data_IF_344062413529
#
_entry.id   IF_344062413529
#
_cell.length_a   1.000
_cell.length_b   1.000
_cell.length_c   1.000
_cell.angle_alpha   90.00
_cell.angle_beta   90.00
_cell.angle_gamma   90.00
#
_symmetry.space_group_name_H-M   'P 1'
#
loop_
_entity.id
_entity.type
_entity.pdbx_description
1 polymer ?
#
# COMPACT_ATOMS: atom_id res chain seq x y z
N UNK A 1 -11.97 15.11 7.70
CA UNK A 1 -13.03 14.05 7.54
C UNK A 1 -13.01 13.09 8.88
N UNK A 2 -13.72 12.31 8.72
CA UNK A 2 -13.22 10.85 9.88
C UNK A 2 -13.63 9.86 8.98
N UNK A 3 -12.30 8.86 9.39
CA UNK A 3 -12.49 7.46 8.62
C UNK A 3 -13.10 6.33 9.99
N UNK A 4 -13.55 5.54 9.61
CA UNK A 4 -13.02 4.12 10.00
C UNK A 4 -12.83 3.17 9.11
N UNK A 5 -11.70 2.68 9.78
CA UNK A 5 -10.86 1.61 9.03
C UNK A 5 -11.03 0.47 9.70
N UNK A 6 -12.04 -0.77 8.96
CA UNK A 6 -12.44 -2.14 9.53
C UNK A 6 -11.68 -2.92 9.09
N UNK A 7 -11.15 -4.25 9.98
CA UNK A 7 -10.85 -5.22 9.83
C UNK A 7 -11.23 -6.33 10.34
N UNK A 8 -11.87 -7.37 9.97
CA UNK A 8 -12.62 -8.04 10.31
C UNK A 8 -12.54 -9.84 9.30
N UNK A 9 -12.88 -10.86 10.45
CA UNK A 9 -13.41 -12.04 9.94
C UNK A 9 -14.31 -12.18 9.48
N UNK A 10 -14.63 -13.32 7.82
CA UNK A 10 -15.88 -13.15 7.63
C UNK A 10 -15.60 -14.70 7.10
N UNK A 11 -16.36 -15.67 7.37
CA UNK A 11 -16.00 -17.23 7.08
C UNK A 11 -14.20 -17.53 6.74
N UNK A 12 -13.93 -17.32 7.45
CA UNK A 12 -11.99 -17.37 7.62
C UNK A 12 -10.89 -16.71 6.21
N UNK A 13 -12.02 -15.56 6.15
CA UNK A 13 -11.49 -14.61 5.24
C UNK A 13 -11.13 -13.25 6.04
N UNK A 14 -10.14 -12.80 6.01
CA UNK A 14 -10.17 -11.20 6.71
C UNK A 14 -10.34 -9.98 5.49
N UNK A 15 -11.04 -9.45 5.90
CA UNK A 15 -11.33 -7.91 5.22
C UNK A 15 -11.28 -6.86 5.61
N UNK A 16 -10.13 -6.03 4.62
CA UNK A 16 -10.30 -4.40 5.35
C UNK A 16 -11.08 -3.62 4.26
N UNK A 17 -11.83 -2.80 5.22
CA UNK A 17 -12.94 -1.94 4.51
C UNK A 17 -12.90 -0.26 5.19
N UNK A 18 -13.06 0.79 4.37
CA UNK A 18 -12.78 1.85 4.99
C UNK A 18 -14.33 3.00 4.68
N UNK A 19 -14.32 2.98 5.85
CA UNK A 19 -15.98 3.98 5.72
C UNK A 19 -15.70 5.31 6.23
N UNK A 20 -16.38 6.47 5.09
CA UNK A 20 -16.62 7.51 6.18
C UNK A 20 -17.65 8.17 6.55
N UNK A 21 -17.67 8.85 7.61
CA UNK A 21 -18.56 9.45 8.14
C UNK A 21 -20.56 9.54 8.22
N UNK A 22 -20.75 9.41 6.71
CA UNK A 22 -21.73 9.34 6.54
C UNK A 22 -22.38 7.22 6.14
N UNK A 23 -21.38 6.63 7.05
CA UNK A 23 -21.34 5.30 6.67
C UNK A 23 -21.21 4.88 4.74
N UNK A 24 -20.46 5.31 4.14
CA UNK A 24 -20.37 4.90 2.57
C UNK A 24 -19.00 3.97 2.26
N UNK A 25 -19.05 2.69 2.01
CA UNK A 25 -17.99 2.23 2.36
C UNK A 25 -16.89 2.80 0.48
N UNK A 26 -15.84 3.46 1.21
CA UNK A 26 -14.91 3.89 0.06
C UNK A 26 -13.88 2.89 -0.59
N UNK A 27 -13.24 1.62 0.26
CA UNK A 27 -12.54 1.07 -0.08
C UNK A 27 -13.35 -0.25 0.77
N UNK A 28 -12.60 -1.40 0.16
CA UNK A 28 -13.04 -2.55 0.72
C UNK A 28 -11.91 -4.42 -0.16
N UNK A 29 -11.25 -3.87 0.89
CA UNK A 29 -10.28 -5.72 -0.05
C UNK A 29 -10.51 -7.01 0.87
N UNK A 30 -9.98 -7.94 0.28
CA UNK A 30 -9.44 -9.26 1.42
C UNK A 30 -8.27 -8.73 1.62
N UNK A 31 -7.86 -9.32 3.05
CA UNK A 31 -6.04 -9.19 3.43
C UNK A 31 -5.84 -10.19 3.22
N UNK A 32 -4.87 -10.75 2.30
CA UNK A 32 -4.16 -11.71 1.79
C UNK A 32 -2.84 -11.53 3.33
N UNK A 33 -3.72 -12.59 4.34
CA UNK A 33 -2.46 -12.78 5.78
C UNK A 33 -0.92 -13.19 5.58
N UNK A 34 -0.54 -13.95 3.75
CA UNK A 34 0.23 -14.46 3.18
C UNK A 34 1.06 -13.74 2.38
N UNK A 35 0.96 -12.61 2.39
CA UNK A 35 1.50 -11.96 1.20
C UNK A 35 3.03 -11.69 1.77
N UNK A 36 4.07 -11.95 0.58
CA UNK A 36 5.31 -11.92 1.23
C UNK A 36 5.89 -10.53 0.03
N UNK A 37 4.94 -9.70 0.10
CA UNK A 37 5.32 -8.68 -0.45
C UNK A 37 6.27 -7.92 0.60
N UNK A 38 7.61 -6.90 0.28
CA UNK A 38 8.23 -6.39 1.71
C UNK A 38 9.05 -7.26 2.59
N UNK A 39 9.13 -8.09 2.00
CA UNK A 39 9.54 -9.37 2.92
C UNK A 39 11.25 -9.72 2.02
N UNK A 40 12.11 -9.26 3.32
CA UNK A 40 13.68 -9.68 2.71
C UNK A 40 13.95 -10.91 3.00
N UNK A 41 14.93 -11.90 2.17
CA UNK A 41 15.24 -13.14 1.88
C UNK A 41 17.23 -13.05 1.74
N UNK A 42 17.62 -14.25 2.63
CA UNK A 42 18.61 -14.49 1.96
C UNK A 42 18.63 -15.60 0.63
N UNK A 43 18.33 -15.02 -0.72
CA UNK A 43 18.56 -15.73 -1.99
C UNK A 43 19.31 -16.58 -2.42
N UNK A 44 19.41 -17.24 -3.39
CA UNK A 44 20.02 -18.00 -3.84
C UNK A 44 20.21 -17.87 -5.98
N UNK A 45 21.04 -17.05 -5.94
CA UNK A 45 21.20 -16.92 -7.69
C UNK A 45 20.80 -18.06 -8.46
N UNK A 46 19.70 -18.68 -8.93
CA UNK A 46 19.43 -20.23 -9.57
C UNK A 46 19.93 -19.48 -10.87
N UNK A 47 19.80 -18.78 -11.80
CA UNK A 47 20.56 -18.24 -13.25
C UNK A 47 20.38 -17.23 -13.69
N UNK A 48 21.22 -16.53 -14.50
CA UNK A 48 21.77 -15.19 -15.25
C UNK A 48 21.56 -15.12 -16.87
N UNK A 49 20.28 -14.30 -17.02
CA UNK A 49 19.71 -14.26 -18.13
C UNK A 49 20.63 -13.42 -19.16
N UNK A 50 21.65 -13.31 -19.62
CA UNK A 50 22.44 -11.73 -20.25
C UNK A 50 21.28 -11.22 -21.19
N UNK A 51 20.89 -11.98 -22.22
CA UNK A 51 19.95 -11.14 -23.33
C UNK A 51 19.05 -10.44 -22.88
N UNK A 52 18.52 -10.46 -21.63
CA UNK A 52 17.47 -9.76 -21.12
C UNK A 52 17.55 -8.76 -19.59
N UNK A 53 19.37 -9.27 -19.38
CA UNK A 53 19.62 -8.50 -18.39
C UNK A 53 19.26 -8.53 -17.18
N UNK A 54 18.48 -10.02 -17.04
CA UNK A 54 18.01 -10.34 -16.02
C UNK A 54 18.73 -11.53 -14.89
N UNK A 55 18.31 -11.65 -13.66
CA UNK A 55 18.43 -13.37 -12.90
C UNK A 55 17.34 -13.63 -12.79
N UNK A 56 17.40 -14.82 -12.31
CA UNK A 56 16.60 -15.42 -11.18
C UNK A 56 16.83 -16.30 -10.34
N UNK A 57 16.02 -15.36 -9.21
CA UNK A 57 16.41 -15.71 -7.35
C UNK A 57 15.39 -16.60 -6.83
N UNK A 58 16.14 -18.13 -6.20
CA UNK A 58 15.27 -18.65 -5.06
C UNK A 58 15.29 -18.04 -3.92
N UNK A 59 14.03 -18.07 -3.63
CA UNK A 59 13.89 -17.51 -2.11
C UNK A 59 13.20 -18.79 -1.22
N UNK A 60 12.52 -18.41 -0.10
CA UNK A 60 11.91 -19.44 0.60
C UNK A 60 11.14 -20.20 -0.36
N UNK A 61 11.03 -21.96 0.02
CA UNK A 61 10.75 -22.83 -0.62
C UNK A 61 11.07 -23.59 -2.16
N UNK A 62 12.10 -22.85 -2.62
CA UNK A 62 12.24 -22.41 -3.87
C UNK A 62 11.66 -21.56 -5.00
N UNK A 63 11.12 -20.82 -4.52
CA UNK A 63 10.68 -19.94 -5.17
C UNK A 63 11.07 -19.05 -6.04
N UNK A 64 11.18 -19.37 -7.37
CA UNK A 64 12.12 -18.62 -8.23
C UNK A 64 11.17 -17.21 -8.35
N UNK A 65 12.09 -16.05 -8.39
CA UNK A 65 11.88 -14.96 -8.72
C UNK A 65 12.44 -13.90 -9.60
N UNK A 66 12.02 -13.26 -10.49
CA UNK A 66 12.25 -12.60 -11.48
C UNK A 66 13.33 -11.19 -10.31
N UNK A 67 14.36 -10.67 -11.03
CA UNK A 67 15.35 -9.74 -10.91
C UNK A 67 16.04 -9.01 -11.81
N UNK A 68 15.74 -7.89 -12.05
CA UNK A 68 16.11 -7.01 -13.08
C UNK A 68 17.75 -6.46 -12.49
N UNK A 69 19.16 -7.08 -13.56
CA UNK A 69 20.15 -6.66 -12.89
C UNK A 69 20.13 -4.66 -13.50
N UNK A 70 19.25 -4.26 -14.36
CA UNK A 70 19.74 -2.76 -14.65
C UNK A 70 19.19 -2.21 -13.69
N UNK A 71 17.87 -2.62 -13.04
CA UNK A 71 17.30 -1.69 -11.77
C UNK A 71 18.27 -1.84 -10.35
N UNK A 72 18.82 -2.88 -10.55
CA UNK A 72 19.76 -3.16 -8.98
C UNK A 72 21.25 -2.84 -8.99
N UNK A 73 21.56 -1.70 -8.37
CA UNK A 73 22.81 -1.20 -8.74
C UNK A 73 24.16 -1.50 -7.98
N UNK A 74 23.11 -1.57 -6.30
CA UNK A 74 23.90 -1.93 -4.82
C UNK A 74 23.61 -3.28 -4.71
N UNK A 75 23.52 -4.43 -5.13
CA UNK A 75 23.58 -5.75 -4.85
C UNK A 75 24.34 -5.97 -3.43
N UNK A 76 23.80 -6.65 -2.42
CA UNK A 76 24.80 -7.10 -0.98
C UNK A 76 24.56 -8.46 -1.34
N UNK A 77 25.82 -9.22 -1.34
CA UNK A 77 26.23 -10.41 -1.53
C UNK A 77 27.10 -11.14 -0.23
N UNK A 78 26.65 -12.40 0.31
CA UNK A 78 27.81 -12.80 1.73
C UNK A 78 28.59 -13.81 0.93
N UNK A 79 29.20 -14.01 -0.30
CA UNK A 79 29.72 -14.78 -0.43
C UNK A 79 31.05 -13.86 -1.35
N UNK A 80 32.43 -14.61 -0.64
CA UNK A 80 33.50 -13.71 -1.15
C UNK A 80 33.39 -13.71 -2.80
N UNK A 81 33.55 -12.56 -2.77
CA UNK A 81 33.92 -11.96 -4.83
C UNK A 81 34.89 -11.23 -4.93
N UNK A 82 35.47 -11.50 -6.38
CA UNK A 82 36.41 -10.22 -6.83
C UNK A 82 35.63 -9.87 -7.77
N UNK A 83 34.86 -10.03 -8.00
CA UNK A 83 33.82 -9.25 -9.16
C UNK A 83 32.52 -9.18 -8.84
N UNK A 84 32.05 -7.65 -8.70
CA UNK A 84 30.85 -7.16 -8.42
C UNK A 84 29.80 -8.04 -9.09
N UNK A 85 29.81 -8.58 -10.37
CA UNK A 85 28.56 -8.97 -10.99
C UNK A 85 28.29 -9.98 -10.66
N UNK A 86 26.52 -10.09 -11.03
CA UNK A 86 25.68 -11.21 -10.52
C UNK A 86 26.17 -12.45 -10.98
N UNK A 87 26.08 -13.85 -10.00
CA UNK A 87 26.45 -14.79 -10.82
C UNK A 87 25.67 -16.00 -10.55
N UNK A 88 25.40 -17.23 -11.18
CA UNK A 88 24.95 -18.01 -10.56
C UNK A 88 25.76 -18.90 -9.60
N UNK A 89 24.96 -19.06 -8.51
CA UNK A 89 25.21 -19.43 -6.42
C UNK A 89 26.03 -18.83 -5.78
N UNK A 90 25.01 -17.28 -6.23
CA UNK A 90 25.77 -15.94 -5.34
C UNK A 90 24.34 -16.60 -4.88
N UNK A 91 24.90 -16.18 -2.90
CA UNK A 91 24.69 -15.63 -1.65
C UNK A 91 23.93 -14.00 -1.85
N UNK A 92 22.92 -13.38 -2.35
CA UNK A 92 22.54 -12.18 -1.79
C UNK A 92 20.79 -11.61 -1.63
N UNK A 93 20.75 -10.58 -0.66
CA UNK A 93 19.87 -10.11 -0.17
C UNK A 93 18.94 -9.51 -0.96
N UNK A 94 17.97 -9.73 -1.05
CA UNK A 94 16.71 -9.52 -1.66
C UNK A 94 15.50 -9.26 -0.58
N UNK A 95 14.57 -8.05 -1.41
CA UNK A 95 13.34 -7.86 -1.35
C UNK A 95 12.30 -7.83 -2.00
N UNK A 96 10.80 -8.66 -2.02
CA UNK A 96 9.85 -9.34 -3.11
C UNK A 96 9.39 -7.58 -2.83
N UNK A 97 9.39 -7.27 -4.03
CA UNK A 97 8.49 -6.16 -4.73
C UNK A 97 7.30 -6.22 -5.04
N UNK A 98 7.27 -7.12 -6.15
CA UNK A 98 5.46 -7.58 -6.30
C UNK A 98 5.63 -9.35 -5.71
N UNK A 99 3.97 -9.92 -5.92
CA UNK A 99 3.36 -11.43 -5.83
C UNK A 99 3.82 -12.17 -7.22
N UNK A 100 3.47 -13.17 -6.83
CA UNK A 100 3.53 -13.89 -8.68
C UNK A 100 2.15 -13.64 -9.35
N UNK A 101 1.98 -12.82 -10.42
CA UNK A 101 1.04 -12.85 -11.37
C UNK A 101 0.57 -13.76 -12.40
N UNK A 102 -0.64 -14.66 -12.20
CA UNK A 102 -0.52 -15.22 -13.28
C UNK A 102 0.61 -16.49 -13.42
N UNK A 103 1.14 -15.85 -15.17
CA UNK A 103 2.55 -16.78 -15.65
C UNK A 103 3.58 -16.01 -15.05
N UNK A 104 3.85 -15.15 -14.50
CA UNK A 104 4.70 -13.99 -14.12
C UNK A 104 5.04 -14.33 -12.59
N UNK A 105 6.60 -14.59 -12.55
CA UNK A 105 7.24 -15.19 -11.16
C UNK A 105 7.12 -13.71 -10.25
N UNK A 106 7.42 -13.56 -9.15
CA UNK A 106 7.20 -12.99 -8.19
C UNK A 106 8.74 -11.71 -8.58
N UNK A 107 8.82 -10.43 -8.09
CA UNK A 107 9.84 -9.62 -8.41
C UNK A 107 10.33 -9.24 -7.29
N UNK A 108 11.70 -9.42 -7.57
CA UNK A 108 12.99 -8.43 -6.53
C UNK A 108 13.60 -8.14 -6.49
N UNK A 109 14.70 -7.43 -5.30
CA UNK A 109 14.97 -5.85 -5.78
C UNK A 109 16.40 -6.55 -4.71
N UNK A 110 17.66 -5.60 -4.90
CA UNK A 110 18.35 -5.68 -3.82
C UNK A 110 18.46 -4.35 -3.15
N UNK A 111 17.58 -3.73 -3.74
CA UNK A 111 17.58 -2.13 -3.02
C UNK A 111 16.51 -2.26 -1.79
N UNK A 112 17.17 -2.42 -0.42
CA UNK A 112 16.89 -3.23 0.46
C UNK A 112 15.82 -2.23 1.46
N UNK A 113 15.06 -1.87 1.83
CA UNK A 113 14.09 -0.35 2.71
C UNK A 113 13.74 -1.25 3.60
N UNK A 114 14.20 -0.31 4.70
CA UNK A 114 12.68 -0.39 6.12
C UNK A 114 12.57 0.85 6.07
N UNK A 115 10.89 0.20 6.37
CA UNK A 115 10.25 1.92 6.29
C UNK A 115 9.51 2.11 7.83
N UNK A 116 9.96 2.70 8.31
CA UNK A 116 9.16 3.87 9.43
C UNK A 116 8.32 4.75 9.64
N UNK A 117 7.87 5.26 10.72
CA UNK A 117 6.90 6.44 10.86
C UNK A 117 7.57 7.16 10.07
N UNK A 118 8.54 7.91 10.52
CA UNK A 118 9.22 9.20 10.30
C UNK A 118 10.63 9.40 9.20
N UNK A 119 11.08 7.51 9.03
CA UNK A 119 12.10 7.67 8.51
C UNK A 119 12.24 6.87 7.36
N UNK A 120 13.21 6.45 6.51
CA UNK A 120 13.20 5.37 5.99
C UNK A 120 14.77 4.62 6.04
N UNK A 121 15.54 3.94 6.16
CA UNK A 121 16.60 2.88 5.78
C UNK A 121 16.57 2.90 5.20
N UNK A 122 17.78 3.25 3.82
CA UNK A 122 18.34 2.13 2.39
C UNK A 122 19.71 2.60 2.27
N UNK A 123 19.69 1.10 1.62
CA UNK A 123 20.92 0.88 0.99
C UNK A 123 21.16 1.57 -0.05
N UNK A 124 20.34 2.17 -1.01
CA UNK A 124 20.27 2.66 -2.53
C UNK A 124 20.80 4.32 -2.02
N UNK A 125 21.11 4.93 -0.77
CA UNK A 125 20.84 6.47 0.01
C UNK A 125 22.48 6.14 0.60
N UNK A 126 23.03 7.48 0.34
CA UNK A 126 24.08 7.71 1.19
C UNK A 126 23.95 8.71 2.31
N UNK A 127 24.27 9.02 3.17
CA UNK A 127 24.07 10.12 4.29
C UNK A 127 22.92 10.53 4.69
N UNK A 128 21.96 11.77 4.84
CA UNK A 128 20.90 11.60 5.52
C UNK A 128 20.04 12.97 4.57
N UNK A 129 18.98 12.39 3.74
CA UNK A 129 18.33 13.01 3.05
C UNK A 129 16.80 13.57 3.22
N UNK A 130 16.06 14.37 2.94
CA UNK A 130 14.47 15.12 3.59
C UNK A 130 13.73 14.84 1.83
N UNK A 131 12.55 14.39 2.38
CA UNK A 131 11.58 14.24 1.36
C UNK A 131 11.56 15.69 0.99
N UNK A 132 11.23 15.58 -0.46
CA UNK A 132 11.06 16.82 -1.49
C UNK A 132 9.60 17.39 -0.56
N UNK A 133 8.93 16.81 -0.28
CA UNK A 133 7.27 17.66 0.02
C UNK A 133 7.37 18.13 1.72
N UNK A 134 9.18 18.37 2.40
CA UNK A 134 9.18 19.00 3.37
C UNK A 134 9.69 20.47 3.04
N UNK A 135 9.23 21.36 2.93
CA UNK A 135 9.87 22.76 3.30
C UNK A 135 11.74 23.04 4.45
N UNK A 136 12.59 23.22 4.08
CA UNK A 136 13.39 23.26 4.69
C UNK A 136 13.36 24.65 5.98
N UNK A 137 13.24 24.10 6.85
CA UNK A 137 13.60 25.28 8.25
C UNK A 137 14.77 25.04 8.71
N UNK A 138 14.54 25.78 10.10
CA UNK A 138 16.00 26.06 11.25
C UNK A 138 15.62 24.15 12.01
N UNK A 139 14.63 23.78 12.16
CA UNK A 139 14.11 22.84 13.30
C UNK A 139 14.63 21.28 12.27
N UNK A 140 14.22 21.51 10.96
CA UNK A 140 14.40 20.34 9.87
C UNK A 140 15.92 19.96 9.74
N UNK A 141 16.52 21.29 9.51
CA UNK A 141 18.33 21.23 9.11
C UNK A 141 19.12 20.77 11.12
N UNK A 142 18.20 21.21 11.97
CA UNK A 142 18.63 20.81 13.31
C UNK A 142 18.75 19.08 13.19
N UNK A 143 17.42 18.45 13.15
CA UNK A 143 16.88 17.08 13.11
C UNK A 143 17.65 16.63 12.42
N UNK A 144 18.41 16.81 10.89
CA UNK A 144 18.84 16.75 10.21
C UNK A 144 20.47 16.15 10.70
N UNK A 145 20.99 17.20 11.65
CA UNK A 145 22.47 17.35 12.25
C UNK A 145 22.35 15.92 13.17
N UNK A 146 21.23 15.89 13.62
CA UNK A 146 21.14 14.35 14.97
C UNK A 146 21.05 13.59 14.29
N UNK A 147 20.03 13.34 13.34
CA UNK A 147 20.42 11.96 12.70
C UNK A 147 20.96 11.17 11.79
N UNK A 148 22.15 12.54 11.33
CA UNK A 148 23.51 12.33 10.80
C UNK A 148 24.34 11.63 11.68
N UNK A 149 24.44 12.09 13.07
CA UNK A 149 25.26 11.59 14.25
C UNK A 149 24.77 9.98 14.63
N UNK A 150 24.06 9.57 14.49
CA UNK A 150 23.00 8.85 14.69
C UNK A 150 23.60 7.73 13.40
N UNK A 151 23.21 8.14 12.58
CA UNK A 151 23.40 7.89 11.53
C UNK A 151 24.86 6.79 11.25
N UNK A 152 26.37 7.87 11.31
CA UNK A 152 27.41 7.70 11.83
C UNK A 152 27.83 6.65 12.92
N UNK A 153 26.85 6.54 14.03
CA UNK A 153 27.38 5.83 14.92
C UNK A 153 26.74 4.12 14.50
N UNK A 154 25.34 4.26 14.03
CA UNK A 154 24.94 3.01 13.42
C UNK A 154 25.67 1.85 12.46
N UNK A 155 25.91 2.72 11.39
CA UNK A 155 27.01 2.49 10.56
C UNK A 155 28.13 1.91 11.47
N UNK A 156 28.97 2.19 12.11
CA UNK A 156 29.86 1.75 13.12
C UNK A 156 29.63 0.43 13.67
N UNK A 157 28.16 0.41 14.59
CA UNK A 157 27.69 -0.83 15.09
C UNK A 157 27.20 -1.60 13.96
N UNK A 158 26.90 -1.46 12.84
CA UNK A 158 26.95 -3.04 11.03
C UNK A 158 27.85 -3.66 10.98
N UNK A 159 29.03 -2.75 11.37
CA UNK A 159 30.49 -2.91 11.13
C UNK A 159 31.13 -4.21 12.47
N UNK A 160 30.80 -3.40 13.28
CA UNK A 160 31.16 -4.24 14.67
C UNK A 160 30.11 -5.64 14.53
N UNK A 161 28.73 -5.51 14.32
CA UNK A 161 27.94 -6.67 14.44
C UNK A 161 27.89 -7.59 12.70
N UNK A 162 28.88 -7.65 12.01
CA UNK A 162 28.67 -8.35 10.99
C UNK A 162 30.07 -8.34 10.60
N UNK A 163 31.06 -7.85 10.81
CA UNK A 163 32.46 -7.80 10.82
C UNK A 163 32.31 -7.53 9.15
N UNK A 164 31.77 -6.60 8.40
CA UNK A 164 31.98 -6.15 7.43
C UNK A 164 31.87 -5.25 6.77
N UNK A 165 32.96 -4.13 6.57
CA UNK A 165 32.38 -2.70 6.13
C UNK A 165 31.50 -2.46 5.12
N UNK A 166 31.40 -3.13 4.14
CA UNK A 166 30.27 -2.80 3.02
C UNK A 166 28.87 -3.33 3.13
N UNK A 167 29.12 -3.38 4.32
CA UNK A 167 27.39 -3.66 4.64
C UNK A 167 26.92 -2.39 5.82
N UNK A 168 28.16 -1.57 6.13
CA UNK A 168 27.39 -0.30 6.71
C UNK A 168 27.48 0.80 5.81
N UNK A 169 26.97 0.56 4.23
CA UNK A 169 27.04 2.03 3.50
C UNK A 169 25.11 1.54 3.23
N UNK A 170 24.89 1.89 4.33
CA UNK A 170 23.06 2.82 3.95
C UNK A 170 23.08 4.35 4.69
N UNK A 171 21.85 4.62 3.73
CA UNK A 171 21.47 6.18 4.40
C UNK A 171 19.90 6.03 5.28
N UNK A 172 19.41 7.60 5.38
CA UNK A 172 18.55 7.51 6.10
C UNK A 172 17.57 8.62 5.22
N UNK A 173 16.56 8.76 5.17
CA UNK A 173 15.40 9.54 4.25
C UNK A 173 14.53 9.93 5.10
N UNK A 174 14.41 10.98 5.81
CA UNK A 174 13.42 11.63 6.42
C UNK A 174 11.90 12.09 5.64
N UNK A 175 10.81 11.53 6.04
CA UNK A 175 9.16 11.32 5.70
C UNK A 175 8.99 12.67 5.60
N UNK A 176 7.87 12.89 5.00
CA UNK A 176 7.14 14.11 4.97
C UNK A 176 6.16 14.07 6.45
N UNK A 177 6.34 13.01 7.16
CA UNK A 177 5.56 13.31 8.65
C UNK A 177 6.23 13.66 9.95
N UNK A 178 7.58 14.37 9.47
CA UNK A 178 8.74 15.07 10.21
C UNK A 178 8.57 16.06 10.42
N UNK A 179 7.77 16.40 9.22
CA UNK A 179 7.30 18.52 9.53
C UNK A 179 6.44 18.62 10.76
N UNK A 180 5.53 17.87 11.59
CA UNK A 180 4.83 18.14 11.94
C UNK A 180 4.78 17.24 13.50
N UNK A 181 5.89 16.81 12.81
CA UNK A 181 5.95 15.35 14.71
C UNK A 181 7.16 16.17 15.72
N UNK A 182 7.30 15.76 17.22
CA UNK A 182 8.39 16.09 18.08
C UNK A 182 9.49 15.07 17.43
N UNK A 183 10.69 16.10 17.86
CA UNK A 183 12.00 15.71 17.36
C UNK A 183 12.44 14.56 18.03
N UNK A 184 11.52 14.30 19.56
CA UNK A 184 12.14 13.66 20.16
C UNK A 184 11.21 11.73 19.99
N UNK A 185 10.42 12.09 19.12
CA UNK A 185 9.56 10.72 18.39
C UNK A 185 10.40 10.39 17.33
N UNK A 186 10.81 11.29 16.52
CA UNK A 186 11.40 11.33 15.52
C UNK A 186 12.88 10.15 15.59
N UNK A 187 13.77 10.78 16.75
CA UNK A 187 14.59 10.13 16.85
C UNK A 187 14.64 8.67 17.36
N UNK A 188 13.47 8.69 18.31
CA UNK A 188 13.03 7.30 18.67
C UNK A 188 13.16 6.27 17.55
N UNK A 189 12.31 6.58 16.43
CA UNK A 189 11.92 6.08 15.29
C UNK A 189 13.23 5.82 14.80
N UNK A 190 13.92 6.65 14.74
CA UNK A 190 15.39 7.01 13.41
C UNK A 190 15.89 5.31 14.07
N UNK A 191 16.18 5.58 15.56
CA UNK A 191 16.86 4.99 16.46
C UNK A 191 16.87 3.03 16.04
N UNK A 192 15.01 2.85 16.13
CA UNK A 192 14.69 1.76 16.46
C UNK A 192 14.84 0.87 14.86
N UNK A 193 14.49 1.84 14.01
CA UNK A 193 14.53 1.60 12.36
C UNK A 193 16.26 1.01 11.87
N UNK A 194 16.94 1.97 12.87
CA UNK A 194 18.34 1.31 12.17
C UNK A 194 18.63 -0.06 12.98
N UNK A 195 18.48 0.30 14.10
CA UNK A 195 18.71 -1.25 14.98
C UNK A 195 18.01 -2.14 14.22
N UNK A 196 17.45 -2.37 13.48
CA UNK A 196 16.20 -3.43 13.08
C UNK A 196 16.99 -3.53 11.94
N UNK A 197 17.65 -2.52 11.35
CA UNK A 197 18.39 -2.73 9.74
C UNK A 197 19.47 -3.65 10.07
N UNK A 198 20.24 -3.19 10.99
CA UNK A 198 21.40 -3.19 11.45
C UNK A 198 21.29 -5.32 12.06
N UNK A 199 20.52 -5.51 12.96
CA UNK A 199 19.79 -6.63 13.01
C UNK A 199 19.28 -7.28 11.84
N UNK A 200 18.77 -7.53 11.29
CA UNK A 200 18.48 -8.46 9.84
C UNK A 200 20.01 -8.27 9.47
N UNK A 201 20.79 -7.02 9.21
CA UNK A 201 22.48 -7.29 8.09
C UNK A 201 22.77 -8.52 8.49
N UNK A 202 23.11 -8.24 10.24
CA UNK A 202 23.31 -9.24 10.81
C UNK A 202 23.20 -10.99 10.85
N UNK A 203 21.72 -10.79 11.17
CA UNK A 203 21.04 -12.18 10.99
C UNK A 203 20.93 -12.54 9.09
N UNK A 204 21.11 -11.68 8.70
CA UNK A 204 21.44 -12.30 7.30
C UNK A 204 22.81 -12.71 6.90
N UNK A 205 24.43 -12.25 7.10
CA UNK A 205 25.21 -12.29 6.88
C UNK A 205 25.47 -14.08 7.68
N UNK A 206 24.56 -14.54 8.91
CA UNK A 206 25.01 -15.96 9.16
C UNK A 206 23.77 -16.84 9.05
N UNK A 207 22.73 -16.38 7.78
CA UNK A 207 21.68 -17.39 7.43
C UNK A 207 21.99 -18.03 6.29
N UNK A 208 21.26 -19.07 6.22
CA UNK A 208 21.68 -20.28 5.26
C UNK A 208 21.04 -19.50 3.86
N UNK A 209 21.03 -19.92 2.54
CA UNK A 209 20.07 -19.66 1.70
C UNK A 209 18.47 -19.91 2.07
N UNK A 210 17.47 -18.83 1.08
CA UNK A 210 16.33 -19.33 1.89
C UNK A 210 15.72 -18.52 3.12
N UNK A 211 16.85 -18.08 3.72
CA UNK A 211 16.18 -17.56 4.95
C UNK A 211 15.72 -16.20 5.20
N UNK A 212 14.05 -16.21 5.78
CA UNK A 212 13.70 -15.00 5.96
C UNK A 212 14.36 -14.12 7.38
N UNK A 213 15.01 -12.85 6.90
CA UNK A 213 15.70 -12.28 7.44
C UNK A 213 15.04 -11.32 7.96
N UNK A 214 13.90 -10.44 7.26
CA UNK A 214 13.20 -9.72 7.47
C UNK A 214 11.42 -9.85 7.25
N UNK A 215 10.93 -10.00 8.18
CA UNK A 215 9.15 -9.68 7.74
C UNK A 215 8.68 -7.84 7.64
N UNK A 216 8.57 -7.78 6.65
CA UNK A 216 7.81 -6.50 6.16
C UNK A 216 6.54 -6.21 7.43
N UNK A 217 6.27 -5.11 7.89
CA UNK A 217 4.85 -4.70 8.47
C UNK A 217 3.36 -5.23 7.39
N UNK A 218 2.63 -5.57 8.07
CA UNK A 218 1.15 -5.61 7.23
C UNK A 218 0.77 -4.27 6.85
N UNK A 219 0.58 -3.92 5.13
CA UNK A 219 0.25 -3.47 4.15
C UNK A 219 -0.69 -2.24 4.75
N UNK A 220 -1.60 -2.87 5.79
CA UNK A 220 -2.77 -2.11 5.89
C UNK A 220 -2.51 -1.05 7.23
N UNK A 221 -0.74 -1.12 8.03
CA UNK A 221 -0.66 -0.44 8.81
C UNK A 221 0.02 1.46 8.44
N UNK A 222 0.67 1.20 6.88
CA UNK A 222 0.94 1.93 6.21
C UNK A 222 -0.24 2.95 5.31
N UNK A 223 -1.56 1.80 4.91
CA UNK A 223 -3.05 2.65 4.28
C UNK A 223 -3.21 3.46 5.98
N UNK A 224 -3.32 2.79 6.88
CA UNK A 224 -3.97 3.53 7.90
C UNK A 224 -3.21 4.88 8.03
N UNK A 225 -1.41 4.48 8.57
CA UNK A 225 -0.68 5.74 8.83
C UNK A 225 -0.82 7.10 7.45
N UNK A 226 -0.94 6.44 6.20
CA UNK A 226 -1.62 7.88 5.10
C UNK A 226 -2.83 8.37 5.04
N UNK A 227 -3.51 7.76 5.57
CA UNK A 227 -4.90 8.08 5.92
C UNK A 227 -5.41 9.13 6.80
N UNK A 228 -4.45 9.04 8.31
CA UNK A 228 -4.62 9.40 9.26
C UNK A 228 -3.32 10.79 9.09
N UNK A 229 -3.10 10.83 8.42
CA UNK A 229 -2.24 11.95 7.92
C UNK A 229 -2.66 13.77 7.39
N UNK A 230 -4.01 13.35 7.30
CA UNK A 230 -5.21 14.80 7.47
C UNK A 230 -5.99 14.52 7.83
N UNK A 231 -6.58 13.62 9.05
CA UNK A 231 -8.21 13.62 9.19
C UNK A 231 -7.28 12.19 10.15
N UNK A 232 -9.00 12.53 11.08
CA UNK A 232 -9.00 11.02 11.88
C UNK A 232 -9.32 9.98 11.49
N UNK A 233 -9.08 8.95 12.27
CA UNK A 233 -8.68 7.57 11.64
C UNK A 233 -9.25 6.27 12.64
N UNK A 234 -10.35 6.02 12.81
CA UNK A 234 -11.09 5.13 14.19
C UNK A 234 -10.86 3.75 13.53
N UNK A 235 -9.45 3.06 13.82
CA UNK A 235 -9.31 1.59 13.35
C UNK A 235 -10.20 0.35 14.25
N UNK A 236 -11.21 -0.25 13.81
CA UNK A 236 -11.92 -1.21 14.14
C UNK A 236 -11.67 -2.82 14.35
N UNK A 237 -11.04 -3.68 14.98
CA UNK A 237 -11.47 -4.92 14.64
C UNK A 237 -11.87 -5.70 15.71
N UNK A 238 -12.27 -6.74 15.37
CA UNK A 238 -12.73 -7.86 16.25
C UNK A 238 -11.27 -9.28 16.15
N UNK A 239 -10.41 -9.47 15.62
CA UNK A 239 -9.52 -10.30 15.74
C UNK A 239 -7.59 -9.66 16.70
N UNK A 240 -7.91 -10.46 17.48
CA UNK A 240 -6.79 -9.78 19.00
C UNK A 240 -5.53 -10.21 18.25
N UNK A 241 -5.34 -10.66 17.24
CA UNK A 241 -3.83 -10.70 16.67
C UNK A 241 -3.88 -9.65 16.30
N UNK A 242 -4.96 -9.08 15.03
CA UNK A 242 -4.61 -7.96 14.18
C UNK A 242 -4.44 -6.37 15.11
N UNK A 243 -5.09 -6.69 16.46
CA UNK A 243 -5.23 -5.33 17.47
C UNK A 243 -3.98 -5.41 18.15
N UNK A 244 -3.15 -6.76 18.48
CA UNK A 244 -2.07 -6.59 19.02
C UNK A 244 -0.67 -6.16 17.90
N UNK A 245 -1.14 -6.56 16.50
CA UNK A 245 -0.21 -5.70 15.95
C UNK A 245 -0.26 -4.04 15.31
N UNK A 246 -1.55 -3.66 15.37
CA UNK A 246 -2.12 -2.02 15.73
C UNK A 246 -1.46 -1.98 16.62
N UNK A 247 -1.55 -2.05 17.99
CA UNK A 247 -0.64 -1.88 19.05
C UNK A 247 0.50 -1.26 18.85
N UNK A 248 1.12 -2.46 18.59
CA UNK A 248 2.80 -2.26 18.21
C UNK A 248 3.36 -1.67 16.88
N UNK A 249 2.51 -1.52 15.90
CA UNK A 249 3.30 -0.81 14.97
C UNK A 249 2.47 0.67 14.46
N UNK A 250 1.61 1.10 15.17
CA UNK A 250 0.55 2.61 14.75
C UNK A 250 1.27 3.18 15.37
N UNK A 251 1.63 4.40 14.77
CA UNK A 251 2.23 5.55 16.14
C UNK A 251 1.07 5.96 16.92
N UNK A 252 1.35 6.79 18.27
CA UNK A 252 0.55 7.37 19.20
C UNK A 252 0.71 8.89 18.66
N UNK A 253 -0.35 8.56 17.97
CA UNK A 253 -1.34 9.94 17.10
C UNK A 253 -2.65 10.42 17.42
N UNK A 254 -3.02 11.60 17.90
CA UNK A 254 -3.91 12.23 18.28
C UNK A 254 -5.08 11.70 17.19
N UNK A 255 -4.76 11.53 16.37
CA UNK A 255 -5.32 11.05 14.58
C UNK A 255 -5.63 9.69 14.77
N UNK A 256 -5.05 8.81 15.38
CA UNK A 256 -5.67 7.58 15.37
C UNK A 256 -6.15 6.94 16.60
N UNK A 257 -7.16 5.99 16.49
CA UNK A 257 -7.54 6.03 17.69
C UNK A 257 -8.06 3.79 17.56
N UNK A 258 -7.52 3.38 18.20
CA UNK A 258 -7.59 1.79 17.86
C UNK A 258 -8.96 1.20 19.04
N UNK A 259 -9.84 0.84 18.46
CA UNK A 259 -10.69 -0.07 19.40
C UNK A 259 -11.09 -1.71 19.09
N UNK A 260 -10.65 -2.06 20.02
CA UNK A 260 -10.92 -3.89 19.98
C UNK A 260 -12.68 -3.79 19.93
N UNK A 261 -13.30 -4.82 19.20
CA UNK A 261 -14.92 -4.89 19.02
C UNK A 261 -15.01 -6.31 19.65
N UNK A 262 -15.27 -6.63 20.68
CA UNK A 262 -16.04 -7.76 21.77
C UNK A 262 -17.51 -8.20 21.90
N UNK A 263 -18.64 -7.89 20.87
CA UNK A 263 -19.78 -7.95 21.13
C UNK A 263 -19.98 -9.30 20.35
N UNK A 264 -20.48 -10.65 21.10
CA UNK A 264 -20.46 -11.71 20.83
C UNK A 264 -21.60 -11.83 19.92
N UNK A 265 -23.09 -11.27 20.32
CA UNK A 265 -23.95 -11.16 19.50
C UNK A 265 -24.27 -10.99 18.28
N UNK A 266 -23.57 -9.98 17.87
CA UNK A 266 -23.77 -9.02 16.66
C UNK A 266 -22.44 -8.99 16.28
N UNK A 267 -21.77 -9.60 15.52
CA UNK A 267 -20.25 -9.84 14.22
C UNK A 267 -20.03 -8.28 13.94
N UNK A 268 -18.71 -7.91 13.77
CA UNK A 268 -18.56 -6.86 13.60
C UNK A 268 -18.96 -6.40 12.31
N UNK A 269 -18.79 -7.22 10.49
CA UNK A 269 -18.94 -7.26 9.70
C UNK A 269 -20.60 -7.12 9.29
N UNK A 270 -21.42 -7.61 10.44
CA UNK A 270 -22.94 -7.02 10.32
C UNK A 270 -23.10 -5.88 10.58
N UNK A 271 -22.56 -5.66 11.61
CA UNK A 271 -22.87 -4.21 12.13
C UNK A 271 -22.60 -3.13 10.82
N UNK A 272 -21.45 -3.45 10.37
CA UNK A 272 -21.25 -2.62 9.15
C UNK A 272 -21.63 -3.12 7.71
N UNK A 273 -22.60 -3.62 7.71
CA UNK A 273 -22.96 -4.62 6.20
C UNK A 273 -22.21 -4.93 5.36
N UNK A 274 -21.04 -5.38 5.57
CA UNK A 274 -19.47 -5.81 4.78
C UNK A 274 -19.47 -6.91 4.23
N UNK A 275 -21.24 -7.75 4.06
CA UNK A 275 -21.19 -8.77 3.50
C UNK A 275 -22.21 -8.00 1.96
N UNK A 276 -23.19 -7.34 2.46
CA UNK A 276 -23.71 -6.85 1.13
C UNK A 276 -22.62 -5.27 0.65
N UNK A 277 -21.98 -5.13 1.27
CA UNK A 277 -20.88 -4.26 0.41
C UNK A 277 -20.23 -5.51 -0.33
N UNK A 278 -19.65 -6.07 -0.44
CA UNK A 278 -18.76 -7.33 -0.96
C UNK A 278 -20.01 -8.13 -2.17
N UNK A 279 -21.11 -8.18 -1.88
CA UNK A 279 -22.37 -8.98 -2.77
C UNK A 279 -22.39 -7.94 -3.82
N UNK A 280 -22.18 -6.32 -3.61
CA UNK A 280 -22.71 -5.42 -4.41
C UNK A 280 -21.07 -5.43 -5.75
N UNK A 281 -19.97 -5.43 -4.91
CA UNK A 281 -18.51 -5.37 -5.52
C UNK A 281 -18.49 -6.49 -6.76
N UNK A 282 -19.22 -7.79 -5.91
CA UNK A 282 -19.24 -9.02 -7.01
C UNK A 282 -20.09 -8.77 -8.23
N UNK A 283 -21.24 -8.34 -7.78
CA UNK A 283 -22.37 -8.04 -8.72
C UNK A 283 -21.97 -7.19 -9.45
N UNK A 284 -22.63 -7.80 -10.90
CA UNK A 284 -22.59 -7.18 -12.59
C UNK A 284 -23.33 -5.29 -12.26
N UNK A 285 -24.06 -5.89 -11.20
CA UNK A 285 -25.26 -4.94 -11.86
C UNK A 285 -25.60 -4.15 -10.15
N UNK A 286 -25.16 -2.67 -10.26
CA UNK A 286 -25.53 -1.37 -8.81
C UNK A 286 -26.42 -0.73 -8.96
N UNK A 287 -27.20 -0.65 -8.07
CA UNK A 287 -28.50 0.46 -8.22
C UNK A 287 -28.17 1.49 -7.48
N UNK A 288 -29.01 2.19 -8.05
CA UNK A 288 -28.90 3.83 -7.69
C UNK A 288 -30.10 4.21 -7.17
N UNK A 289 -29.89 5.19 -6.18
CA UNK A 289 -30.89 5.60 -4.92
C UNK A 289 -32.08 5.90 -5.61
N UNK A 290 -31.76 6.81 -7.04
CA UNK A 290 -32.97 7.16 -7.79
C UNK A 290 -33.90 5.98 -8.80
N UNK A 291 -33.40 5.07 -8.36
CA UNK A 291 -33.91 3.33 -9.53
C UNK A 291 -33.54 3.20 -10.63
N UNK A 292 -32.61 4.20 -10.89
CA UNK A 292 -31.14 3.50 -11.92
C UNK A 292 -30.29 2.47 -11.78
N UNK A 293 -29.69 2.00 -12.29
CA UNK A 293 -28.72 1.32 -12.09
C UNK A 293 -27.24 1.47 -13.00
N UNK A 294 -25.74 1.02 -13.01
CA UNK A 294 -25.00 0.41 -13.50
C UNK A 294 -24.54 -0.71 -13.98
N UNK A 295 -24.25 -1.10 -15.07
CA UNK A 295 -23.94 -2.62 -15.47
C UNK A 295 -22.57 -2.24 -15.69
N UNK A 296 -21.70 -3.49 -14.91
CA UNK A 296 -19.75 -2.82 -15.18
C UNK A 296 -19.48 -4.08 -14.91
N UNK A 297 -19.11 -4.24 -16.55
CA UNK A 297 -18.49 -5.56 -16.86
C UNK A 297 -16.56 -5.55 -16.95
N UNK A 298 -16.04 -6.11 -16.71
CA UNK A 298 -14.24 -5.99 -17.06
C UNK A 298 -13.74 -7.01 -17.63
N UNK A 299 -13.52 -6.71 -18.69
CA UNK A 299 -12.67 -7.42 -20.02
C UNK A 299 -11.15 -7.55 -19.39
N UNK A 300 -10.35 -8.45 -20.34
CA UNK A 300 -8.82 -8.19 -20.31
C UNK A 300 -8.37 -7.12 -20.15
N UNK A 301 -8.77 -6.12 -21.52
CA UNK A 301 -7.98 -4.92 -21.40
C UNK A 301 -8.72 -4.07 -21.18
N UNK A 302 -9.61 -3.69 -20.93
CA UNK A 302 -10.84 -2.59 -20.28
C UNK A 302 -11.65 -2.66 -19.46
N UNK A 303 -12.22 -2.13 -18.66
CA UNK A 303 -13.60 -2.13 -17.64
C UNK A 303 -14.54 -1.33 -18.74
N UNK A 304 -15.74 -1.77 -18.92
CA UNK A 304 -16.85 -0.90 -19.80
C UNK A 304 -18.11 -0.61 -18.71
N UNK A 305 -18.27 0.14 -18.32
CA UNK A 305 -19.99 0.73 -17.61
C UNK A 305 -20.71 1.27 -17.99
N UNK A 306 -22.24 0.88 -18.48
CA UNK A 306 -23.27 1.24 -19.16
C UNK A 306 -24.16 1.87 -17.94
N UNK A 307 -24.84 3.09 -18.02
CA UNK A 307 -25.51 3.76 -16.96
C UNK A 307 -26.73 4.00 -17.81
N UNK A 308 -27.65 3.10 -16.61
CA UNK A 308 -29.18 2.76 -17.66
C UNK A 308 -30.05 3.80 -16.43
N UNK A 309 -30.97 4.55 -16.74
CA UNK A 309 -32.16 5.22 -16.14
C UNK A 309 -33.18 4.14 -15.83
N UNK A 310 -33.33 3.01 -15.70
CA UNK A 310 -34.28 2.03 -14.90
C UNK A 310 -35.79 2.42 -15.20
N UNK A 311 -36.47 2.69 -14.24
CA UNK A 311 -37.97 3.11 -14.21
C UNK A 311 -38.00 4.40 -13.92
N UNK A 312 -37.38 5.60 -13.71
CA UNK A 312 -36.90 6.50 -13.76
C UNK A 312 -37.54 7.39 -15.34
N UNK A 313 -37.91 6.56 -16.14
CA UNK A 313 -38.43 7.35 -17.50
C UNK A 313 -39.64 7.96 -17.18
N UNK A 314 -38.64 9.48 -16.47
CA UNK A 314 -40.57 10.76 -16.22
C UNK A 314 -41.42 10.50 -17.31
N UNK A 315 -43.02 10.52 -16.87
CA UNK A 315 -44.25 10.52 -17.77
C UNK A 315 -44.10 12.11 -18.16
N UNK A 316 -42.34 12.60 -18.25
CA UNK A 316 -42.42 13.85 -18.61
C UNK A 316 -42.68 14.20 -20.03
N UNK A 317 -43.58 15.16 -19.87
CA UNK A 317 -44.03 15.56 -21.40
C UNK A 317 -43.38 16.95 -21.95
N UNK A 318 -42.14 16.70 -21.17
CA UNK A 318 -41.27 17.79 -21.83
C UNK A 318 -39.92 17.54 -22.33
N UNK A 319 -39.10 18.34 -23.33
CA UNK A 319 -37.95 17.69 -23.51
C UNK A 319 -37.10 18.22 -22.14
N UNK A 320 -36.93 19.50 -22.07
CA UNK A 320 -36.20 19.84 -20.53
C UNK A 320 -36.31 19.15 -18.82
N UNK A 321 -37.65 18.53 -18.97
CA UNK A 321 -37.89 17.82 -18.22
C UNK A 321 -36.94 16.50 -18.09
N UNK A 322 -36.61 15.72 -19.04
CA UNK A 322 -36.15 14.49 -19.43
C UNK A 322 -34.69 15.21 -19.77
N UNK A 323 -34.15 16.22 -20.39
CA UNK A 323 -32.96 16.64 -19.84
C UNK A 323 -32.57 16.73 -18.29
N UNK A 324 -33.78 17.02 -17.78
CA UNK A 324 -32.83 17.45 -16.12
C UNK A 324 -32.48 16.24 -15.57
N UNK A 325 -33.76 15.36 -15.66
CA UNK A 325 -33.84 13.67 -15.59
C UNK A 325 -32.58 13.05 -15.75
N UNK A 326 -32.10 12.99 -16.96
CA UNK A 326 -31.47 12.23 -17.34
C UNK A 326 -29.55 12.88 -16.47
N UNK A 327 -29.71 14.58 -16.81
CA UNK A 327 -28.19 14.86 -16.11
C UNK A 327 -28.41 14.31 -14.77
N UNK A 328 -29.65 14.48 -13.59
CA UNK A 328 -29.48 14.01 -12.53
C UNK A 328 -28.99 12.31 -11.86
N UNK A 329 -29.59 11.72 -13.06
CA UNK A 329 -29.06 10.15 -13.41
C UNK A 329 -27.81 10.19 -13.07
N UNK A 330 -27.41 10.64 -14.59
CA UNK A 330 -25.37 10.48 -14.63
C UNK A 330 -24.41 11.32 -13.44
N UNK A 331 -24.84 12.26 -12.81
CA UNK A 331 -24.50 12.80 -12.28
C UNK A 331 -24.34 11.89 -10.40
N UNK A 332 -25.99 10.97 -10.28
CA UNK A 332 -25.63 10.10 -9.44
C UNK A 332 -25.22 9.10 -9.44
N UNK A 333 -24.55 8.60 -11.08
CA UNK A 333 -24.29 7.44 -11.38
C UNK A 333 -22.78 7.31 -11.40
N UNK A 334 -22.20 8.98 -11.73
CA UNK A 334 -20.53 9.42 -11.57
C UNK A 334 -20.03 9.16 -10.03
N UNK A 335 -20.91 9.85 -8.84
CA UNK A 335 -20.53 9.26 -7.54
C UNK A 335 -20.68 7.77 -7.10
N UNK A 336 -21.42 7.35 -7.62
CA UNK A 336 -21.73 5.65 -7.34
C UNK A 336 -20.72 5.11 -8.35
N UNK A 337 -19.83 5.39 -9.58
CA UNK A 337 -18.96 5.19 -10.28
C UNK A 337 -17.57 5.47 -9.66
N UNK A 338 -17.64 6.23 -9.12
CA UNK A 338 -16.04 6.59 -8.64
C UNK A 338 -15.98 5.18 -7.14
N UNK A 339 -16.91 5.36 -6.69
CA UNK A 339 -16.63 4.12 -5.39
C UNK A 339 -16.68 3.44 -5.87
N UNK A 340 -16.94 2.65 -6.75
CA UNK A 340 -17.42 1.42 -7.18
C UNK A 340 -15.71 1.11 -7.74
N UNK A 341 -15.03 1.95 -8.70
CA UNK A 341 -13.71 2.02 -9.09
C UNK A 341 -13.05 1.81 -7.63
N UNK A 342 -12.72 2.34 -6.55
CA UNK A 342 -11.94 2.21 -5.88
C UNK A 342 -12.63 1.32 -4.97
N UNK A 343 -13.77 0.60 -4.70
CA UNK A 343 -14.46 -0.55 -3.95
C UNK A 343 -14.05 -2.37 -4.81
N UNK A 344 -13.86 -1.83 -6.57
CA UNK A 344 -12.99 -2.97 -7.00
C UNK A 344 -11.75 -3.13 -7.10
N UNK A 345 -11.31 -2.10 -6.82
CA UNK A 345 -9.55 -2.01 -7.33
C UNK A 345 -9.69 -2.01 -9.01
N UNK A 346 -10.37 -0.67 -9.88
CA UNK A 346 -10.63 -1.40 -11.20
C UNK A 346 -9.64 -0.48 -11.74
N UNK A 347 -8.97 -0.78 -12.24
CA UNK A 347 -7.41 0.02 -12.76
C UNK A 347 -7.27 -0.20 -14.44
N UNK A 348 -6.36 0.54 -15.32
CA UNK A 348 -6.29 0.39 -16.45
C UNK A 348 -7.41 1.15 -17.08
N UNK A 349 -7.90 1.08 -18.50
CA UNK A 349 -8.72 1.60 -19.48
C UNK A 349 -10.79 1.58 -18.86
N UNK A 350 -11.11 2.52 -18.62
CA UNK A 350 -12.04 2.16 -17.98
C UNK A 350 -13.11 2.87 -19.12
N UNK A 351 -14.00 2.83 -19.44
CA UNK A 351 -14.94 3.52 -21.01
C UNK A 351 -16.87 3.08 -19.74
N UNK A 352 -16.77 4.38 -19.89
CA UNK A 352 -18.15 4.65 -19.27
C UNK A 352 -19.18 5.18 -20.45
N UNK A 353 -20.58 4.84 -20.73
CA UNK A 353 -21.62 4.93 -21.66
C UNK A 353 -22.64 5.56 -20.45
N UNK A 354 -23.04 6.61 -20.59
CA UNK A 354 -23.25 7.78 -19.83
C UNK A 354 -24.51 8.09 -20.85
N UNK A 355 -26.11 8.14 -19.90
CA UNK A 355 -27.19 8.88 -20.51
C UNK A 355 -27.10 9.59 -21.72
N UNK A 356 -27.34 10.27 -22.54
CA UNK A 356 -27.46 11.25 -23.77
C UNK A 356 -28.29 12.45 -22.75
N UNK A 357 -27.00 13.35 -23.87
CA UNK A 357 -27.76 14.62 -22.86
C UNK A 357 -26.77 15.74 -23.74
N UNK A 358 -27.77 16.84 -23.78
CA UNK A 358 -27.33 18.11 -24.80
C UNK A 358 -25.92 18.39 -23.71
N UNK A 359 -24.58 19.17 -24.58
CA UNK A 359 -23.96 19.94 -24.81
C UNK A 359 -23.73 20.31 -23.14
N UNK A 360 -24.54 21.42 -22.84
CA UNK A 360 -24.40 21.90 -21.30
C UNK A 360 -24.24 21.10 -20.05
N UNK A 361 -25.43 19.98 -20.54
CA UNK A 361 -25.42 18.94 -19.37
C UNK A 361 -23.66 18.32 -19.48
N UNK A 362 -23.65 17.59 -20.27
CA UNK A 362 -22.44 16.93 -20.31
C UNK A 362 -21.17 18.24 -19.96
N UNK A 363 -20.85 19.25 -19.92
CA UNK A 363 -20.19 19.50 -19.59
C UNK A 363 -20.25 19.87 -17.98
N UNK A 364 -21.02 20.23 -17.20
CA UNK A 364 -21.46 19.92 -16.25
C UNK A 364 -21.27 18.39 -15.51
N UNK A 365 -21.14 17.41 -16.07
CA UNK A 365 -20.81 15.68 -15.61
C UNK A 365 -19.52 16.09 -15.65
N UNK A 366 -18.55 16.74 -16.67
CA UNK A 366 -17.54 16.21 -16.55
C UNK A 366 -16.73 17.22 -15.61
N UNK A 367 -17.29 18.34 -15.26
CA UNK A 367 -16.35 19.43 -14.26
C UNK A 367 -16.80 18.60 -12.84
N UNK A 368 -17.91 17.36 -12.74
CA UNK A 368 -18.39 17.09 -11.54
C UNK A 368 -17.31 15.38 -11.21
N UNK A 369 -16.74 15.45 -12.38
CA UNK A 369 -16.08 14.02 -12.27
C UNK A 369 -14.87 14.38 -12.32
N UNK A 370 -14.17 15.36 -12.57
CA UNK A 370 -12.94 16.04 -12.20
C UNK A 370 -12.93 16.22 -10.73
N UNK A 371 -14.02 16.59 -10.14
CA UNK A 371 -13.94 16.77 -8.85
C UNK A 371 -13.45 15.66 -7.63
N UNK A 372 -14.52 14.27 -8.35
CA UNK A 372 -13.98 13.31 -7.12
C UNK A 372 -12.71 12.56 -7.62
N UNK A 373 -12.30 12.99 -8.92
CA UNK A 373 -10.73 11.93 -8.80
C UNK A 373 -9.74 12.85 -8.41
#
# INVERSE_FOLDING_TARGET
MEYKYIITDINNKIFCCIYTSDNTCHYLKPLDSGSVVGNIYVGRVENVVKNINAAFIEIEDKQKCYYSIQDNKTPIFFNEKNNPAICQGDRILVKVITEPLKTKPAKVSSKIELTGNYAVVSNDVKGVHISKKIKSNETISEIKKLVADILIQKQREAIEKTGYDYLSNFGIILRSGCADADTDDIIKDVNALCNEYTDMLRKAVFSKFYTLVHKDRPGYIEEIVHLSGKDHVEVITDIPAIYNELETYLPRSSNISIRMYKDELWPLYKLYSIEKEIDTALSKKVWLKSGGYLIIEQTEALSVIDVNSGKNVTKAKSMEAIEASALKTNLEAADKLCQQIKVRNLSGIIIVDFINMNQRNCDILMEHLKSLA
#
